data_IF_798730900825
#
_entry.id   IF_798730900825
#
_cell.length_a   1.000
_cell.length_b   1.000
_cell.length_c   1.000
_cell.angle_alpha   90.00
_cell.angle_beta   90.00
_cell.angle_gamma   90.00
#
_symmetry.space_group_name_H-M   'P 1'
#
loop_
_entity.id
_entity.type
_entity.pdbx_description
1 polymer ?
#
# COMPACT_ATOMS: atom_id res chain seq x y z
N UNK A 1 12.59 -10.63 -18.99
CA UNK A 1 13.13 -10.19 -17.67
C UNK A 1 11.92 -8.94 -17.61
N UNK A 2 12.12 -7.96 -18.21
CA UNK A 2 11.17 -6.33 -17.91
C UNK A 2 9.71 -7.35 -17.71
N UNK A 3 9.46 -7.83 -18.70
CA UNK A 3 7.87 -8.04 -18.82
C UNK A 3 7.19 -9.13 -17.97
N UNK A 4 7.87 -9.89 -17.78
CA UNK A 4 8.30 -10.65 -16.30
C UNK A 4 7.84 -10.06 -14.98
N UNK A 5 8.26 -8.94 -15.14
CA UNK A 5 8.64 -8.47 -13.66
C UNK A 5 6.90 -7.16 -13.76
N UNK A 6 6.96 -6.21 -14.66
CA UNK A 6 6.33 -5.49 -14.90
C UNK A 6 4.85 -6.17 -14.63
N UNK A 7 4.48 -7.91 -15.70
CA UNK A 7 3.50 -8.11 -15.44
C UNK A 7 3.00 -8.62 -14.23
N UNK A 8 4.25 -9.12 -12.86
CA UNK A 8 4.06 -9.46 -11.75
C UNK A 8 3.50 -8.37 -10.77
N UNK A 9 3.83 -7.35 -10.96
CA UNK A 9 3.76 -6.21 -10.32
C UNK A 9 1.93 -5.80 -10.83
N UNK A 10 1.92 -5.79 -11.97
CA UNK A 10 0.47 -5.30 -12.33
C UNK A 10 -0.57 -6.75 -11.35
N UNK A 11 -0.06 -8.03 -11.67
CA UNK A 11 -1.18 -9.03 -10.86
C UNK A 11 -1.05 -8.49 -9.53
N UNK A 12 0.08 -8.07 -9.08
CA UNK A 12 0.08 -7.41 -7.62
C UNK A 12 -1.54 -6.33 -7.33
N UNK A 13 -1.21 -5.41 -8.24
CA UNK A 13 -1.78 -4.14 -8.39
C UNK A 13 -3.26 -4.43 -8.30
N UNK A 14 -3.31 -5.55 -9.41
CA UNK A 14 -5.27 -6.01 -9.47
C UNK A 14 -5.39 -6.37 -7.79
N UNK A 15 -4.60 -7.79 -7.62
CA UNK A 15 -5.16 -8.34 -6.37
C UNK A 15 -5.36 -7.17 -5.08
N UNK A 16 -4.63 -6.49 -4.86
CA UNK A 16 -5.00 -5.17 -3.92
C UNK A 16 -5.85 -4.37 -4.81
N UNK A 17 -6.52 -4.20 -6.06
CA UNK A 17 -7.86 -3.72 -6.36
C UNK A 17 -8.79 -4.44 -5.94
N UNK A 18 -8.69 -5.40 -6.60
CA UNK A 18 -9.75 -6.79 -6.15
C UNK A 18 -10.55 -6.76 -4.49
N UNK A 19 -9.30 -6.84 -3.59
CA UNK A 19 -9.27 -6.80 -2.34
C UNK A 19 -10.40 -6.05 -1.72
N UNK A 20 -9.67 -4.67 -2.77
CA UNK A 20 -10.51 -3.53 -1.97
C UNK A 20 -11.91 -3.12 -1.95
N UNK A 21 -12.05 -3.72 -3.64
CA UNK A 21 -13.35 -3.23 -4.34
C UNK A 21 -13.97 -4.60 -3.56
N UNK A 22 -13.86 -5.45 -2.87
CA UNK A 22 -14.50 -6.83 -2.58
C UNK A 22 -14.94 -6.69 -1.08
N UNK A 23 -13.90 -5.49 -0.20
CA UNK A 23 -14.17 -5.03 0.72
C UNK A 23 -15.37 -3.87 0.66
N UNK A 24 -14.88 -3.19 -0.06
CA UNK A 24 -15.75 -1.97 -0.25
C UNK A 24 -17.52 -2.37 -0.49
N UNK A 25 -17.20 -3.31 -1.28
CA UNK A 25 -19.04 -3.88 -1.55
C UNK A 25 -19.65 -4.47 -0.51
N UNK A 26 -18.81 -5.07 0.60
CA UNK A 26 -19.42 -5.94 1.70
C UNK A 26 -19.66 -4.55 2.93
N UNK A 27 -18.31 -3.78 2.71
CA UNK A 27 -19.21 -2.51 3.62
C UNK A 27 -20.17 -2.01 3.20
N UNK A 28 -20.41 -1.73 2.11
CA UNK A 28 -21.68 -0.86 1.48
C UNK A 28 -22.84 -1.81 1.63
N UNK A 29 -22.60 -3.11 1.41
CA UNK A 29 -23.83 -4.07 2.04
C UNK A 29 -24.27 -3.90 3.70
N UNK A 30 -23.29 -3.64 4.57
CA UNK A 30 -23.56 -3.54 6.13
C UNK A 30 -24.15 -2.26 6.27
N UNK A 31 -23.70 -1.28 5.73
CA UNK A 31 -24.20 0.23 5.46
C UNK A 31 -25.51 0.08 5.44
N UNK A 32 -25.51 -0.12 4.41
CA UNK A 32 -27.78 0.08 4.27
C UNK A 32 -27.99 -1.32 4.60
N UNK A 33 -27.68 -2.10 5.00
CA UNK A 33 -28.84 -2.97 5.93
C UNK A 33 -28.99 -2.67 7.24
N UNK A 34 -30.06 -3.17 7.81
CA UNK A 34 -30.81 -2.73 9.12
C UNK A 34 -30.25 -2.67 9.91
N UNK A 35 -30.15 -1.00 10.71
CA UNK A 35 -29.72 -0.56 11.60
C UNK A 35 -29.91 -1.30 12.89
N UNK A 36 -28.87 -2.07 13.74
CA UNK A 36 -28.38 -2.66 14.89
C UNK A 36 -27.18 -2.26 14.95
N UNK A 37 -26.80 -2.67 16.35
CA UNK A 37 -26.05 -2.75 17.23
C UNK A 37 -24.92 -3.57 16.39
N UNK A 38 -24.83 -4.35 16.63
CA UNK A 38 -24.01 -5.70 15.70
C UNK A 38 -24.13 -5.25 14.34
N UNK A 39 -24.69 -5.03 13.29
CA UNK A 39 -23.86 -4.03 11.67
C UNK A 39 -23.21 -3.01 12.61
N UNK A 40 -23.49 -2.12 13.23
CA UNK A 40 -22.26 -0.98 13.10
C UNK A 40 -20.69 -1.41 13.71
N UNK A 41 -20.81 -2.95 14.61
CA UNK A 41 -19.59 -3.38 15.04
C UNK A 41 -18.97 -4.06 13.78
N UNK A 42 -19.50 -5.25 13.43
CA UNK A 42 -19.13 -5.29 11.88
C UNK A 42 -18.90 -3.82 10.84
N UNK A 43 -19.40 -3.19 10.84
CA UNK A 43 -18.82 -1.70 9.97
C UNK A 43 -17.40 -1.57 10.43
N UNK A 44 -17.28 -1.25 11.58
CA UNK A 44 -15.98 -0.92 12.46
C UNK A 44 -15.24 -1.84 12.03
N UNK A 45 -15.33 -3.26 12.16
CA UNK A 45 -14.08 -3.91 11.97
C UNK A 45 -13.38 -4.26 10.16
N UNK A 46 -15.05 -4.45 9.60
CA UNK A 46 -14.73 -4.10 8.35
C UNK A 46 -13.77 -2.74 7.61
N UNK A 47 -14.02 -1.86 7.87
CA UNK A 47 -13.49 -0.18 7.95
C UNK A 47 -12.21 -0.33 8.43
N UNK A 48 -11.46 -0.82 9.33
CA UNK A 48 -10.42 -1.32 10.24
C UNK A 48 -9.72 -2.35 8.68
N UNK A 49 -10.11 -3.62 8.50
CA UNK A 49 -9.60 -4.05 7.17
C UNK A 49 -9.54 -3.51 6.04
N UNK A 50 -10.42 -2.25 6.00
CA UNK A 50 -10.23 -1.58 4.70
C UNK A 50 -8.81 -0.56 4.97
N UNK A 51 -8.57 -0.33 5.92
CA UNK A 51 -7.42 0.23 6.18
C UNK A 51 -6.38 -0.23 6.25
N UNK A 52 -5.97 -1.41 6.83
CA UNK A 52 -5.24 -2.47 6.31
C UNK A 52 -4.92 -2.77 5.33
N UNK A 53 -5.89 -2.92 4.25
CA UNK A 53 -5.52 -3.61 2.90
C UNK A 53 -4.69 -1.96 1.80
N UNK A 54 -5.14 -0.78 2.25
CA UNK A 54 -5.50 0.28 1.51
C UNK A 54 -4.00 1.01 1.74
N UNK A 55 -3.01 0.52 3.32
CA UNK A 55 -2.13 0.79 3.64
C UNK A 55 -0.72 -0.48 2.86
N UNK A 56 -1.22 -1.50 2.65
CA UNK A 56 -0.31 -2.25 2.39
C UNK A 56 -0.30 -2.18 0.83
N UNK A 57 -1.59 -2.02 -0.18
CA UNK A 57 -1.56 -1.34 -1.25
C UNK A 57 -0.71 -0.06 -1.58
N UNK A 58 -0.47 0.81 -0.69
CA UNK A 58 0.29 1.88 -1.04
C UNK A 58 1.56 1.49 -0.87
N UNK A 59 2.02 0.75 0.45
CA UNK A 59 3.38 0.27 0.54
C UNK A 59 3.92 -0.50 -0.39
N UNK A 60 3.50 -1.57 -1.19
CA UNK A 60 3.42 -1.94 -2.69
C UNK A 60 3.40 -1.00 -3.71
N UNK A 61 3.25 -0.27 -3.88
CA UNK A 61 3.24 0.94 -4.76
C UNK A 61 4.34 1.68 -4.81
N UNK A 62 5.08 2.22 -3.31
CA UNK A 62 5.93 3.19 -2.96
C UNK A 62 6.92 2.11 -3.33
N UNK A 63 7.05 0.92 -3.37
CA UNK A 63 8.55 0.10 -3.39
C UNK A 63 8.48 -0.12 -5.08
N UNK A 64 7.35 -0.16 -6.07
CA UNK A 64 7.53 -0.45 -7.25
C UNK A 64 8.62 1.02 -7.57
N UNK A 65 7.86 1.98 -6.89
CA UNK A 65 8.42 3.15 -7.70
C UNK A 65 9.93 3.26 -7.12
N UNK A 66 10.48 2.69 -6.33
CA UNK A 66 11.91 2.87 -5.77
C UNK A 66 12.79 1.93 -6.76
N UNK A 67 11.89 0.19 -6.64
CA UNK A 67 12.55 -0.26 -7.80
C UNK A 67 12.60 0.20 -9.07
N UNK A 68 11.54 0.74 -9.58
CA UNK A 68 11.61 1.33 -11.13
C UNK A 68 12.77 2.16 -11.37
N UNK A 69 12.78 3.02 -10.40
CA UNK A 69 14.11 4.07 -10.14
C UNK A 69 15.65 3.40 -9.95
N UNK A 70 15.56 2.82 -9.56
CA UNK A 70 17.04 1.97 -9.47
C UNK A 70 17.64 1.11 -10.64
N UNK A 71 16.29 0.58 -11.01
CA UNK A 71 16.44 -0.22 -12.68
C UNK A 71 16.89 0.93 -13.52
N UNK A 72 15.99 2.38 -13.69
CA UNK A 72 16.58 2.69 -14.50
C UNK A 72 17.88 3.35 -14.48
N UNK A 73 18.26 3.67 -13.17
CA UNK A 73 20.31 4.59 -12.82
C UNK A 73 20.61 2.65 -13.30
N UNK A 74 20.67 1.90 -12.79
CA UNK A 74 21.41 0.89 -13.63
C UNK A 74 21.65 0.71 -14.87
N UNK A 75 20.37 0.70 -15.69
CA UNK A 75 20.20 0.80 -16.99
C UNK A 75 20.95 1.75 -17.69
N UNK A 76 21.26 3.23 -17.10
CA UNK A 76 21.63 4.04 -17.53
C UNK A 76 23.66 4.01 -17.10
N UNK A 77 23.64 3.90 -16.50
CA UNK A 77 25.24 3.09 -15.67
C UNK A 77 25.32 2.49 -17.27
N UNK A 78 25.11 1.31 -17.41
CA UNK A 78 25.51 0.55 -18.59
C UNK A 78 25.54 1.05 -19.86
N UNK A 79 24.20 2.29 -20.15
CA UNK A 79 24.32 2.68 -20.79
C UNK A 79 25.39 3.25 -21.63
N UNK A 80 25.85 4.34 -20.42
CA UNK A 80 27.32 5.51 -20.40
C UNK A 80 28.57 4.35 -20.65
N UNK A 81 28.41 3.42 -20.16
CA UNK A 81 29.56 2.48 -20.34
C UNK A 81 29.95 2.08 -21.58
N UNK A 82 28.97 1.67 -22.35
CA UNK A 82 28.71 1.11 -23.39
C UNK A 82 28.82 2.12 -24.69
N UNK A 83 28.49 3.45 -24.29
CA UNK A 83 28.65 4.79 -24.84
C UNK A 83 30.15 5.25 -24.72
N UNK A 84 30.89 4.54 -23.51
CA UNK A 84 32.55 4.86 -23.46
C UNK A 84 33.27 3.98 -24.61
N UNK A 85 32.93 2.28 -24.77
CA UNK A 85 33.57 1.48 -25.65
C UNK A 85 33.04 1.62 -27.16
N UNK A 86 31.74 2.20 -27.34
CA UNK A 86 31.36 2.32 -28.89
C UNK A 86 31.67 3.75 -29.20
N UNK A 87 32.26 3.55 -30.41
CA UNK A 87 32.06 4.80 -31.16
C UNK A 87 31.42 5.24 -31.68
N UNK A 88 30.07 4.20 -31.51
CA UNK A 88 28.10 4.93 -31.96
C UNK A 88 27.41 5.15 -30.81
N UNK A 89 26.53 6.43 -30.45
CA UNK A 89 26.00 6.33 -29.85
C UNK A 89 24.77 5.35 -29.47
N UNK A 90 24.99 3.74 -28.41
CA UNK A 90 24.00 3.32 -28.43
C UNK A 90 22.74 3.84 -27.37
N UNK A 91 21.71 4.46 -28.19
CA UNK A 91 20.94 5.07 -26.96
C UNK A 91 19.19 3.93 -27.35
N UNK A 92 19.49 3.13 -26.14
CA UNK A 92 18.50 2.53 -26.26
C UNK A 92 17.33 3.17 -24.85
N UNK A 93 17.81 3.70 -23.88
CA UNK A 93 16.87 4.53 -23.13
C UNK A 93 16.20 5.96 -23.31
N UNK A 94 16.84 6.92 -24.48
CA UNK A 94 16.84 8.03 -24.83
C UNK A 94 15.56 8.17 -25.44
N UNK A 95 15.30 7.08 -26.15
CA UNK A 95 13.66 7.00 -26.69
C UNK A 95 12.72 6.59 -25.57
N UNK A 96 13.21 5.59 -24.94
CA UNK A 96 12.76 5.48 -23.16
C UNK A 96 11.86 6.97 -22.62
N UNK A 97 13.10 7.91 -22.71
CA UNK A 97 13.09 9.13 -21.67
C UNK A 97 12.01 10.30 -22.51
N UNK A 98 11.95 10.33 -23.35
CA UNK A 98 11.29 10.75 -24.32
C UNK A 98 9.23 10.75 -23.88
N UNK A 99 9.29 9.44 -23.78
CA UNK A 99 8.04 8.83 -23.25
C UNK A 99 7.59 9.07 -21.96
N UNK A 100 8.82 9.54 -21.24
CA UNK A 100 9.25 9.30 -19.41
C UNK A 100 8.35 11.01 -19.34
N UNK A 101 7.05 11.61 -20.25
CA UNK A 101 5.53 12.68 -20.03
C UNK A 101 4.70 11.31 -18.82
N UNK A 102 5.13 9.90 -18.83
CA UNK A 102 4.47 9.00 -18.32
C UNK A 102 4.70 9.23 -16.63
N UNK A 103 5.14 10.38 -15.96
CA UNK A 103 5.10 10.65 -14.76
C UNK A 103 3.38 10.28 -14.17
N UNK A 104 2.53 10.71 -15.25
CA UNK A 104 0.86 10.95 -15.18
C UNK A 104 0.09 9.59 -14.29
N UNK A 105 1.03 8.31 -15.10
CA UNK A 105 0.16 7.21 -15.08
C UNK A 105 0.77 6.51 -13.11
N UNK A 106 2.31 6.85 -13.02
CA UNK A 106 2.97 6.69 -11.44
C UNK A 106 2.23 7.43 -10.05
N UNK A 107 1.88 9.00 -11.13
CA UNK A 107 1.29 9.56 -10.10
C UNK A 107 -0.03 9.24 -9.82
N UNK A 108 -0.81 9.15 -10.41
CA UNK A 108 -2.18 8.78 -10.26
C UNK A 108 -2.29 7.65 -9.97
N UNK A 109 -1.81 6.30 -9.57
CA UNK A 109 -1.61 5.77 -9.11
C UNK A 109 -1.86 5.75 -7.49
N UNK A 110 -0.08 6.50 -7.22
CA UNK A 110 -0.38 7.03 -6.39
C UNK A 110 -1.03 8.00 -5.81
N UNK A 111 -1.68 8.96 -6.21
CA UNK A 111 -2.44 9.91 -5.43
C UNK A 111 -3.90 8.92 -5.50
N UNK A 112 -4.27 7.74 -6.15
CA UNK A 112 -5.14 6.75 -5.94
C UNK A 112 -5.29 6.30 -4.93
N UNK A 113 -3.73 5.79 -4.44
CA UNK A 113 -3.70 4.80 -3.34
C UNK A 113 -4.22 5.87 -2.01
N UNK A 114 -3.21 7.06 -2.10
CA UNK A 114 -4.06 8.38 -0.93
C UNK A 114 -4.87 8.50 -0.92
N UNK A 115 -5.52 8.72 -1.66
CA UNK A 115 -7.42 9.14 -1.79
C UNK A 115 -8.29 7.73 -1.28
N UNK A 116 -7.95 6.42 -1.48
CA UNK A 116 -8.23 5.22 -0.72
C UNK A 116 -7.74 5.15 0.47
N UNK A 117 -6.69 5.56 0.91
CA UNK A 117 -6.58 5.56 2.30
C UNK A 117 -7.07 6.42 3.33
N UNK A 118 -7.37 7.70 2.62
CA UNK A 118 -7.84 8.18 3.99
C UNK A 118 -9.23 8.44 3.69
N UNK A 119 -9.81 8.07 2.33
CA UNK A 119 -11.22 7.14 2.29
C UNK A 119 -11.65 5.92 3.44
N UNK A 120 -10.90 5.26 4.02
CA UNK A 120 -10.60 4.25 4.78
C UNK A 120 -10.45 4.96 6.14
N UNK A 121 -9.51 5.80 6.49
CA UNK A 121 -9.32 6.40 7.38
C UNK A 121 -10.55 6.99 8.45
N UNK A 122 -11.99 7.59 7.14
CA UNK A 122 -12.91 8.30 7.44
C UNK A 122 -14.08 7.22 8.66
N UNK A 123 -13.96 6.33 7.36
CA UNK A 123 -14.96 5.20 7.50
C UNK A 123 -15.42 4.48 9.08
N UNK A 124 -14.07 4.60 10.21
CA UNK A 124 -14.25 4.14 11.37
C UNK A 124 -14.55 4.72 12.09
N UNK A 125 -14.32 6.45 11.86
CA UNK A 125 -14.96 7.64 12.54
C UNK A 125 -16.57 7.59 12.16
N UNK A 126 -16.93 7.70 11.37
CA UNK A 126 -18.33 7.74 10.88
C UNK A 126 -19.14 6.57 11.63
N UNK A 127 -18.30 4.86 11.77
CA UNK A 127 -19.34 3.98 12.61
C UNK A 127 -19.17 4.07 13.75
N UNK A 128 -17.85 4.40 14.49
CA UNK A 128 -18.31 5.03 15.53
C UNK A 128 -19.28 6.40 16.19
N UNK A 129 -19.33 7.38 15.38
CA UNK A 129 -20.43 7.86 15.61
C UNK A 129 -21.84 7.31 15.74
N UNK A 130 -21.97 6.70 14.53
CA UNK A 130 -23.35 5.61 14.42
C UNK A 130 -23.58 5.26 15.66
N UNK A 131 -22.48 4.59 15.66
CA UNK A 131 -22.70 3.35 17.01
C UNK A 131 -22.77 4.27 18.44
N UNK A 132 -22.08 5.68 18.93
CA UNK A 132 -22.70 6.14 20.15
C UNK A 132 -24.07 6.72 20.00
N UNK A 133 -24.60 7.09 18.53
CA UNK A 133 -25.77 7.51 18.61
C UNK A 133 -26.98 6.45 18.76
N UNK A 134 -26.59 5.41 18.27
CA UNK A 134 -27.77 4.22 18.61
C UNK A 134 -27.63 4.05 20.03
N UNK A 135 -26.57 3.61 20.65
CA UNK A 135 -26.64 2.94 21.92
C UNK A 135 -27.22 4.38 23.17
N UNK A 136 -26.91 5.57 22.73
CA UNK A 136 -27.41 6.62 23.87
C UNK A 136 -28.51 6.77 23.18
N UNK A 137 -28.95 7.07 22.15
CA UNK A 137 -30.46 7.61 21.96
C UNK A 137 -31.20 6.38 21.75
N UNK A 138 -31.01 5.36 21.21
CA UNK A 138 -31.65 4.18 21.29
C UNK A 138 -32.39 3.25 22.26
N UNK A 139 -30.72 3.24 23.07
CA UNK A 139 -31.20 1.75 24.08
C UNK A 139 -31.43 2.28 25.16
N UNK A 140 -31.34 3.71 25.45
CA UNK A 140 -31.64 4.83 26.67
C UNK A 140 -30.39 4.54 27.46
N UNK A 141 -29.15 4.17 27.19
CA UNK A 141 -28.05 3.72 28.28
C UNK A 141 -27.59 4.72 28.51
N UNK A 142 -27.47 4.99 29.81
CA UNK A 142 -26.72 6.36 30.42
C UNK A 142 -25.21 6.19 30.12
N UNK A 143 -25.03 7.53 29.46
CA UNK A 143 -23.78 7.69 29.14
C UNK A 143 -22.89 7.51 30.76
N UNK A 144 -22.59 6.57 31.03
CA UNK A 144 -21.65 6.27 32.23
C UNK A 144 -20.17 5.70 31.44
N UNK A 145 -18.75 6.28 31.81
CA UNK A 145 -18.08 6.64 31.16
C UNK A 145 -17.30 5.26 31.54
N UNK A 146 -17.89 3.90 32.16
CA UNK A 146 -17.90 2.78 32.02
C UNK A 146 -18.06 2.01 30.54
N UNK A 147 -19.54 2.35 29.93
CA UNK A 147 -19.76 1.82 29.34
C UNK A 147 -19.17 1.99 27.95
N UNK A 148 -18.72 3.39 27.90
CA UNK A 148 -18.19 4.22 26.60
C UNK A 148 -16.78 3.37 27.26
N UNK A 149 -16.26 2.96 28.03
CA UNK A 149 -14.60 2.79 28.26
C UNK A 149 -14.89 1.11 28.11
N UNK A 150 -15.50 0.29 27.89
CA UNK A 150 -15.46 -1.11 27.89
C UNK A 150 -15.76 -1.43 26.47
N UNK A 151 -16.31 -0.55 25.81
CA UNK A 151 -16.52 -0.57 23.84
C UNK A 151 -15.06 0.35 22.94
N UNK A 152 -14.88 1.12 24.08
CA UNK A 152 -13.39 1.57 23.25
C UNK A 152 -12.69 0.94 23.45
N UNK A 153 -12.15 0.40 24.49
CA UNK A 153 -10.95 -0.78 25.11
C UNK A 153 -10.52 -1.69 23.28
N UNK A 154 -12.09 -2.87 23.23
CA UNK A 154 -11.23 -3.83 22.02
C UNK A 154 -11.27 -3.06 20.77
N UNK A 155 -12.16 -1.64 20.62
CA UNK A 155 -11.98 -1.14 19.15
C UNK A 155 -10.35 -0.58 19.76
N UNK A 156 -9.71 -0.08 20.21
CA UNK A 156 -8.15 0.52 20.35
C UNK A 156 -7.42 -0.64 20.60
N UNK A 157 -7.61 -2.30 21.14
CA UNK A 157 -7.08 -3.10 20.68
C UNK A 157 -6.87 -3.61 19.11
N UNK A 158 -7.93 -3.57 18.48
CA UNK A 158 -8.13 -4.07 17.00
C UNK A 158 -7.27 -3.00 16.23
N UNK A 159 -7.75 -1.53 16.84
CA UNK A 159 -6.59 -0.73 16.19
C UNK A 159 -5.29 -0.65 16.13
N UNK A 160 -4.60 -1.45 17.24
CA UNK A 160 -3.65 -1.21 17.79
C UNK A 160 -2.96 -2.60 17.23
N UNK A 161 -3.61 -3.76 16.90
CA UNK A 161 -3.43 -4.90 16.24
C UNK A 161 -3.35 -4.50 14.82
N UNK A 162 -4.10 -4.30 14.24
CA UNK A 162 -3.59 -3.19 12.62
C UNK A 162 -2.10 -2.83 12.85
N UNK A 163 -2.50 -1.80 13.48
CA UNK A 163 -1.24 -1.13 13.45
C UNK A 163 0.29 -1.76 13.52
N UNK A 164 0.08 -2.76 14.52
CA UNK A 164 1.50 -3.96 14.73
C UNK A 164 1.43 -5.26 13.38
N UNK A 165 0.35 -5.39 13.06
CA UNK A 165 0.32 -5.97 11.52
C UNK A 165 0.95 -5.03 10.62
N UNK A 166 0.72 -4.07 10.19
CA UNK A 166 0.93 -3.30 9.30
C UNK A 166 2.67 -3.02 9.49
N UNK A 167 3.31 -2.38 10.97
CA UNK A 167 4.77 -2.29 11.38
C UNK A 167 5.34 -3.61 10.87
N UNK A 168 4.70 -4.80 11.23
CA UNK A 168 5.58 -6.24 11.20
C UNK A 168 5.63 -6.83 9.87
N UNK A 169 4.40 -5.88 8.94
CA UNK A 169 4.43 -6.52 7.09
C UNK A 169 5.37 -5.02 6.72
N UNK A 170 5.83 -4.35 7.11
CA UNK A 170 6.19 -3.27 6.66
C UNK A 170 8.32 -3.65 7.25
N UNK A 171 8.26 -4.34 8.25
CA UNK A 171 9.62 -4.85 8.74
C UNK A 171 10.20 -5.84 7.79
N UNK A 172 9.22 -7.05 7.41
CA UNK A 172 9.98 -7.98 6.63
C UNK A 172 9.88 -7.33 5.20
N UNK A 173 8.72 -6.36 4.55
CA UNK A 173 9.06 -5.82 3.16
C UNK A 173 10.62 -5.40 3.15
N UNK A 174 10.94 -4.43 4.26
CA UNK A 174 12.40 -3.60 4.31
C UNK A 174 13.97 -4.83 4.45
N UNK A 175 13.73 -5.50 5.18
CA UNK A 175 14.81 -6.98 4.73
C UNK A 175 14.36 -7.36 3.71
N UNK A 176 13.70 -7.26 2.90
CA UNK A 176 13.81 -8.58 1.62
C UNK A 176 14.63 -6.88 0.83
N UNK A 177 14.09 -5.80 1.21
CA UNK A 177 14.65 -4.49 0.25
C UNK A 177 16.24 -4.56 0.56
N UNK A 178 16.81 -4.78 1.98
CA UNK A 178 18.15 -4.91 2.46
C UNK A 178 19.04 -5.86 1.47
N UNK A 179 18.39 -7.30 1.65
CA UNK A 179 18.95 -8.18 1.51
C UNK A 179 19.50 -8.29 -0.22
N UNK A 180 18.41 -7.59 -0.93
CA UNK A 180 18.29 -7.28 -2.30
C UNK A 180 19.86 -6.38 -2.64
N UNK A 181 19.70 -5.20 -1.88
CA UNK A 181 20.50 -3.82 -2.22
C UNK A 181 22.42 -4.77 -1.89
N UNK A 182 21.98 -5.65 -0.49
CA UNK A 182 23.30 -6.42 -0.48
C UNK A 182 23.94 -7.65 -1.87
N UNK A 183 22.98 -7.71 -2.46
CA UNK A 183 22.87 -8.98 -3.19
C UNK A 183 23.93 -7.73 -4.63
N UNK A 184 23.14 -6.66 -4.90
CA UNK A 184 23.67 -6.24 -5.97
C UNK A 184 25.25 -5.37 -5.50
N UNK A 185 25.12 -4.78 -4.11
CA UNK A 185 26.51 -4.50 -4.10
C UNK A 185 27.77 -5.47 -4.53
N UNK A 186 27.60 -6.93 -3.74
CA UNK A 186 28.33 -8.08 -4.06
C UNK A 186 28.51 -8.45 -5.43
N UNK A 187 27.54 -8.12 -6.13
CA UNK A 187 27.76 -8.29 -7.84
C UNK A 187 28.66 -7.15 -8.11
N UNK A 188 28.41 -6.55 -8.08
CA UNK A 188 29.44 -4.88 -8.49
C UNK A 188 30.75 -5.24 -7.98
N UNK A 189 30.79 -5.62 -6.72
CA UNK A 189 32.37 -5.77 -6.05
C UNK A 189 32.74 -6.82 -7.21
N UNK A 190 32.27 -8.12 -7.25
CA UNK A 190 32.55 -9.45 -8.07
C UNK A 190 33.63 -8.40 -9.12
N UNK A 191 32.79 -7.50 -9.85
CA UNK A 191 33.09 -7.03 -11.27
C UNK A 191 34.29 -5.91 -11.46
N UNK A 192 34.46 -5.59 -10.68
CA UNK A 192 35.37 -4.72 -10.19
C UNK A 192 36.55 -5.56 -9.82
N UNK A 193 37.05 -6.57 -9.29
CA UNK A 193 38.24 -7.31 -8.82
C UNK A 193 38.53 -8.61 -9.55
N UNK A 194 37.52 -8.76 -10.79
CA UNK A 194 37.99 -9.68 -12.22
C UNK A 194 38.33 -8.87 -13.07
N UNK A 195 38.58 -6.91 -13.20
CA UNK A 195 38.69 -6.05 -14.58
C UNK A 195 40.34 -5.48 -13.69
N UNK A 196 40.80 -5.92 -12.31
CA UNK A 196 42.14 -5.31 -12.46
C UNK A 196 42.78 -6.86 -12.29
#
# INVERSE_FOLDING_TARGET
MKKAEAQSYWQRSMLFLAMGAVITLFFGIVFFSTSTLITYFIEMVISIMGITISHAWYRVTVNNNYWHKSWYRHVSQLESQLAECSKKPVRMISELKSNQNNNTALLLNKTLNIIFFVFWCVLPIISVVKFFYYLVYINGVSLSLMNTLFLCIPFLIMVFLSIAINIFLCMFSSKDDAEIDNKELDIAQQYKTTNN
#
